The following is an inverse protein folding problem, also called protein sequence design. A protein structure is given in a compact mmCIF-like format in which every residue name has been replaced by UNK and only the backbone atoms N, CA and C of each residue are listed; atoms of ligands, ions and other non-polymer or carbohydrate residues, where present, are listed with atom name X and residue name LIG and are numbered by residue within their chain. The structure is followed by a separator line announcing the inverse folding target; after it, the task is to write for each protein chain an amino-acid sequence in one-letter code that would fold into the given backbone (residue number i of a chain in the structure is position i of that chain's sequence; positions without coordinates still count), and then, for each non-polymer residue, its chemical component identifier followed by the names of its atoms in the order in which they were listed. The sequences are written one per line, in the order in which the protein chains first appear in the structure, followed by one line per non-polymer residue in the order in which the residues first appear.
data_IF_581580917994
#
_entry.id   IF_581580917994
#
_cell.length_a   1.000
_cell.length_b   1.000
_cell.length_c   1.000
_cell.angle_alpha   90.00
_cell.angle_beta   90.00
_cell.angle_gamma   90.00
#
_symmetry.space_group_name_H-M   'P 1'
#
loop_
_entity.id
_entity.type
_entity.pdbx_description
1 polymer ?
#
# COMPACT_ATOMS: atom_id res chain seq x y z
N UNK A 1 -16.24 30.94 -0.77
CA UNK A 1 -16.72 29.73 -0.16
C UNK A 1 -15.36 28.50 0.28
N UNK A 2 -14.55 28.61 0.71
CA UNK A 2 -13.43 27.60 1.04
C UNK A 2 -13.72 26.17 0.33
N UNK A 3 -13.51 25.03 -0.69
CA UNK A 3 -13.63 24.13 -0.46
C UNK A 3 -13.77 23.12 0.76
N UNK A 4 -14.42 22.13 1.56
CA UNK A 4 -14.28 21.93 2.48
C UNK A 4 -13.15 21.42 2.57
N UNK A 5 -11.74 21.48 3.65
CA UNK A 5 -10.87 20.84 3.75
C UNK A 5 -10.79 18.96 3.82
N UNK A 6 -10.59 18.45 2.59
CA UNK A 6 -10.68 17.37 2.33
C UNK A 6 -9.93 16.34 3.62
N UNK A 7 -11.09 15.92 4.24
CA UNK A 7 -10.34 15.36 5.91
C UNK A 7 -9.47 13.84 5.32
N UNK A 8 -8.19 13.93 5.61
CA UNK A 8 -7.20 12.96 5.18
C UNK A 8 -7.08 11.87 6.82
N UNK A 9 -7.64 10.95 6.35
CA UNK A 9 -7.41 9.91 7.74
C UNK A 9 -6.08 9.00 7.40
N UNK A 10 -5.17 9.03 8.48
CA UNK A 10 -4.13 8.08 8.40
C UNK A 10 -4.86 6.97 9.47
N UNK A 11 -4.61 5.62 9.08
CA UNK A 11 -5.10 4.33 10.44
C UNK A 11 -3.77 3.30 9.87
N UNK A 12 -3.63 3.03 11.09
CA UNK A 12 -2.81 1.54 11.41
C UNK A 12 -3.41 0.62 10.96
N UNK A 13 -2.79 -0.43 12.13
CA UNK A 13 -3.25 -2.17 12.15
C UNK A 13 -4.42 -2.19 13.24
N UNK A 14 -5.66 -2.71 12.38
CA UNK A 14 -6.91 -2.66 12.93
C UNK A 14 -8.17 -2.02 11.71
N UNK A 15 -7.71 -1.37 11.03
CA UNK A 15 -8.62 -0.31 10.19
C UNK A 15 -8.97 -0.97 8.49
N UNK A 16 -8.24 -2.05 8.68
CA UNK A 16 -8.68 -3.40 6.94
C UNK A 16 -9.51 -3.71 6.94
N UNK A 17 -10.87 -3.56 7.67
CA UNK A 17 -12.07 -3.84 7.14
C UNK A 17 -12.57 -3.10 5.98
N UNK A 18 -13.46 -3.67 5.27
CA UNK A 18 -14.19 -3.13 4.00
C UNK A 18 -15.03 -2.22 4.44
N UNK A 19 -15.80 -2.75 5.48
CA UNK A 19 -16.94 -1.91 6.49
C UNK A 19 -16.09 -0.12 6.54
N UNK A 20 -14.55 -0.66 7.56
CA UNK A 20 -14.25 0.85 7.58
C UNK A 20 -13.80 1.96 6.43
N UNK A 21 -13.07 1.52 5.65
CA UNK A 21 -12.87 1.84 4.25
C UNK A 21 -14.28 2.63 2.99
N UNK A 22 -15.55 1.31 3.22
CA UNK A 22 -16.61 2.31 2.83
C UNK A 22 -17.38 3.18 3.26
N UNK A 23 -17.08 3.60 5.17
CA UNK A 23 -17.55 4.37 5.55
C UNK A 23 -16.92 5.58 5.32
N UNK A 24 -15.50 5.42 5.10
CA UNK A 24 -14.50 6.73 4.90
C UNK A 24 -14.86 6.93 3.14
N UNK A 25 -15.26 6.46 2.31
CA UNK A 25 -14.97 6.40 1.44
C UNK A 25 -16.67 7.75 1.10
N UNK A 26 -17.54 6.89 1.75
CA UNK A 26 -19.25 7.70 1.49
C UNK A 26 -19.31 9.10 2.27
N UNK A 27 -18.09 8.73 3.35
CA UNK A 27 -17.90 9.84 3.93
C UNK A 27 -17.35 11.47 3.03
N UNK A 28 -16.66 10.84 2.03
CA UNK A 28 -15.99 12.04 1.08
C UNK A 28 -14.28 12.11 1.82
N UNK A 29 -14.10 11.31 2.41
CA UNK A 29 -12.62 11.28 3.67
C UNK A 29 -11.88 10.36 2.76
N UNK A 30 -10.48 11.11 2.26
CA UNK A 30 -9.52 10.53 1.94
C UNK A 30 -8.68 9.79 3.08
N UNK A 31 -8.17 8.78 2.77
CA UNK A 31 -7.96 7.53 3.70
C UNK A 31 -6.24 7.15 3.32
N UNK A 32 -5.42 6.83 4.34
CA UNK A 32 -3.90 5.96 3.88
C UNK A 32 -4.37 4.75 4.97
N UNK A 33 -4.71 3.15 4.62
CA UNK A 33 -4.40 2.66 5.54
C UNK A 33 -3.34 1.26 5.27
N UNK A 34 -2.48 1.26 6.32
CA UNK A 34 -1.67 0.32 6.35
C UNK A 34 -2.42 -0.91 6.53
N UNK A 35 -2.20 -2.05 5.35
CA UNK A 35 -2.51 -3.11 5.45
C UNK A 35 -1.43 -4.24 5.44
N UNK A 36 -2.00 -5.38 6.18
CA UNK A 36 -1.14 -6.50 6.27
C UNK A 36 -0.79 -7.26 4.66
N UNK A 37 0.23 -7.64 4.34
CA UNK A 37 0.44 -8.35 3.03
C UNK A 37 0.10 -9.70 3.03
N UNK A 38 -0.87 -9.61 2.53
CA UNK A 38 -1.82 -10.90 2.23
C UNK A 38 -1.13 -11.76 1.32
N UNK A 39 -0.87 -12.99 1.33
CA UNK A 39 -0.24 -14.00 0.00
C UNK A 39 -0.65 -13.58 -1.56
N UNK A 40 -2.25 -13.13 -1.20
CA UNK A 40 -2.82 -12.71 -2.63
C UNK A 40 -2.63 -11.82 -3.08
N UNK A 41 -2.36 -10.80 -1.90
CA UNK A 41 -1.72 -9.40 -2.47
C UNK A 41 -0.10 -8.97 -2.61
N UNK A 42 0.81 -9.90 -1.77
CA UNK A 42 2.01 -10.73 -2.09
C UNK A 42 2.13 -11.04 -3.63
N UNK A 43 1.59 -11.54 -4.37
CA UNK A 43 1.57 -12.77 -5.66
C UNK A 43 1.24 -10.87 -6.69
N UNK A 44 0.30 -10.27 -6.22
CA UNK A 44 0.44 -9.44 -7.24
C UNK A 44 0.83 -7.65 -6.85
N UNK A 45 2.22 -7.96 -5.42
CA UNK A 45 3.20 -6.60 -5.36
C UNK A 45 4.49 -7.46 -5.91
N UNK A 46 4.68 -8.99 -6.31
CA UNK A 46 6.04 -8.98 -6.65
C UNK A 46 5.91 -9.42 -8.51
N UNK A 47 4.70 -9.32 -8.62
CA UNK A 47 4.95 -9.68 -10.41
C UNK A 47 4.89 -8.12 -10.82
N UNK A 48 5.31 -7.11 -10.14
CA UNK A 48 5.29 -5.56 -10.29
C UNK A 48 6.63 -5.44 -11.39
N UNK A 49 6.43 -5.20 -12.43
CA UNK A 49 7.55 -5.23 -13.02
C UNK A 49 8.74 -3.96 -13.01
N UNK A 50 10.23 -4.03 -12.22
CA UNK A 50 10.65 -3.16 -12.18
C UNK A 50 10.54 -1.61 -12.33
N UNK A 51 10.62 -1.83 -13.87
CA UNK A 51 10.29 -1.03 -14.50
C UNK A 51 9.40 0.17 -14.72
N UNK A 52 8.16 0.02 -13.60
CA UNK A 52 7.05 0.46 -13.02
C UNK A 52 7.31 1.31 -12.05
N UNK A 53 8.28 0.86 -11.24
CA UNK A 53 9.13 1.14 -10.03
C UNK A 53 9.85 2.60 -9.79
N UNK A 54 9.17 3.76 -8.91
CA UNK A 54 9.74 5.00 -9.20
C UNK A 54 10.46 5.06 -8.08
N UNK A 55 11.73 5.49 -8.34
CA UNK A 55 12.87 5.89 -6.80
C UNK A 55 12.21 6.75 -6.15
N UNK A 56 12.14 7.18 -4.65
CA UNK A 56 11.64 8.25 -3.93
C UNK A 56 12.97 8.29 -3.15
N UNK A 57 14.08 9.42 -3.36
CA UNK A 57 14.59 10.00 -2.14
C UNK A 57 16.37 8.90 -2.76
N UNK A 58 17.40 9.53 -2.33
CA UNK A 58 18.67 8.70 -2.27
C UNK A 58 18.38 7.27 -2.73
N UNK A 59 18.31 6.95 -4.11
CA UNK A 59 17.79 5.42 -4.55
C UNK A 59 17.78 4.48 -3.92
N UNK A 60 17.68 4.04 -2.50
CA UNK A 60 17.42 3.90 -1.42
C UNK A 60 15.89 3.09 -1.58
N UNK A 61 14.47 4.09 -2.01
CA UNK A 61 13.16 3.90 -2.02
C UNK A 61 12.90 3.50 -2.86
N UNK A 62 11.99 2.78 -3.24
CA UNK A 62 10.91 2.93 -4.75
C UNK A 62 9.63 2.11 -4.57
N UNK A 63 8.98 3.33 -5.12
CA UNK A 63 7.50 3.65 -5.15
C UNK A 63 6.83 2.94 -6.42
N UNK A 64 6.07 2.86 -5.87
CA UNK A 64 5.18 2.03 -7.32
C UNK A 64 3.42 1.96 -6.66
N UNK A 65 2.48 1.98 -7.77
CA UNK A 65 1.26 1.73 -7.58
C UNK A 65 0.26 1.40 -8.27
N UNK A 66 -1.15 0.40 -8.11
CA UNK A 66 -1.88 -0.39 -9.13
C UNK A 66 -3.19 -0.55 -8.56
N UNK A 67 -4.15 -0.62 -9.00
CA UNK A 67 -5.46 -1.02 -8.86
C UNK A 67 -5.59 -2.60 -8.44
N UNK A 68 -6.18 -2.57 -7.21
CA UNK A 68 -6.36 -3.88 -6.44
C UNK A 68 -7.89 -3.91 -5.80
N UNK A 69 -8.57 -5.28 -5.82
CA UNK A 69 -9.51 -5.72 -5.30
C UNK A 69 -9.51 -6.88 -4.58
N UNK A 70 -9.54 -6.43 -3.27
CA UNK A 70 -9.69 -8.09 -2.48
C UNK A 70 -11.31 -8.24 -2.67
N UNK A 71 -11.20 -9.97 -2.68
CA UNK A 71 -12.17 -10.77 -2.52
C UNK A 71 -13.53 -10.51 -1.46
N UNK A 72 -13.69 -9.56 0.00
CA UNK A 72 -13.96 -9.25 0.68
C UNK A 72 -13.97 -7.75 0.29
N UNK A 73 -13.72 -6.87 -1.10
CA UNK A 73 -13.47 -5.19 -1.26
C UNK A 73 -14.52 -5.33 -2.48
N UNK A 74 -15.57 -4.77 -2.13
CA UNK A 74 -16.32 -4.22 -3.10
C UNK A 74 -16.45 -3.25 -4.35
N UNK A 75 -14.95 -2.70 -4.25
CA UNK A 75 -14.60 -2.04 -5.19
C UNK A 75 -13.13 -2.50 -5.63
N UNK A 76 -12.63 -1.78 -6.47
CA UNK A 76 -11.01 -1.56 -6.94
C UNK A 76 -10.62 -0.14 -5.81
N UNK A 77 -9.27 -0.45 -5.65
CA UNK A 77 -8.76 0.50 -4.72
C UNK A 77 -7.15 0.48 -5.06
N UNK A 78 -6.59 2.19 -5.14
CA UNK A 78 -5.50 2.34 -5.62
C UNK A 78 -4.45 1.65 -4.33
N UNK A 79 -3.58 0.49 -4.22
CA UNK A 79 -2.42 0.45 -3.41
C UNK A 79 -1.34 0.97 -4.36
N UNK A 80 -0.54 1.46 -2.85
CA UNK A 80 0.86 2.11 -3.42
C UNK A 80 1.79 0.91 -2.54
N UNK A 81 2.58 0.88 -3.53
CA UNK A 81 3.84 -0.22 -2.22
C UNK A 81 4.89 0.62 -2.20
N UNK A 82 5.64 0.72 -1.38
CA UNK A 82 6.77 1.13 -0.99
C UNK A 82 7.78 0.04 -0.46
N UNK A 83 8.69 0.22 -1.56
CA UNK A 83 9.93 -0.73 -1.43
C UNK A 83 11.28 -0.43 -0.75
N UNK A 84 11.81 -0.61 0.40
CA UNK A 84 13.07 0.01 0.86
C UNK A 84 14.32 -1.59 0.10
N UNK A 85 14.85 -0.93 -0.79
CA UNK A 85 16.67 -1.45 -1.12
C UNK A 85 17.06 -2.00 0.33
N UNK A 86 17.09 -2.91 0.95
CA UNK A 86 17.86 -3.33 1.64
C UNK A 86 18.88 -3.63 1.22
N UNK A 87 19.69 -3.31 1.82
CA UNK A 87 21.48 -3.48 1.32
C UNK A 87 21.93 -4.76 1.79
N UNK A 88 21.35 -6.08 1.44
CA UNK A 88 22.07 -7.04 1.31
C UNK A 88 23.52 -7.61 1.03
N UNK A 89 24.83 -6.54 1.78
CA UNK A 89 26.05 -6.58 1.99
C UNK A 89 25.94 -8.16 2.60
N UNK A 90 26.10 -9.62 2.21
CA UNK A 90 26.60 -10.79 2.23
C UNK A 90 26.34 -10.98 3.59
N UNK A 91 25.21 -12.12 3.78
CA UNK A 91 24.79 -13.51 4.00
C UNK A 91 23.78 -13.58 3.86
N UNK A 92 23.31 -14.75 2.94
CA UNK A 92 21.79 -15.46 3.25
C UNK A 92 22.20 -16.53 3.96
N UNK A 93 20.93 -17.12 4.92
CA UNK A 93 19.75 -18.09 3.72
C UNK A 93 18.36 -17.58 4.84
N UNK A 94 17.47 -17.94 3.74
CA UNK A 94 16.28 -18.24 4.03
C UNK A 94 15.33 -17.48 4.94
N UNK A 95 14.31 -16.79 4.28
CA UNK A 95 13.38 -15.87 4.88
C UNK A 95 13.34 -14.64 4.69
N UNK A 96 12.72 -14.27 3.39
CA UNK A 96 12.40 -13.15 3.08
C UNK A 96 11.51 -12.06 3.88
N UNK A 97 11.75 -11.70 5.05
CA UNK A 97 11.36 -10.47 5.76
C UNK A 97 11.23 -9.21 4.73
N UNK A 98 10.41 -8.71 3.61
CA UNK A 98 10.22 -7.25 2.78
C UNK A 98 9.30 -6.62 3.68
N UNK A 99 9.75 -5.44 4.35
CA UNK A 99 8.86 -4.91 5.03
C UNK A 99 8.40 -4.02 3.89
N UNK A 100 7.17 -4.93 3.51
CA UNK A 100 6.05 -4.13 2.12
C UNK A 100 5.51 -3.26 3.28
N UNK A 101 5.37 -1.80 2.37
CA UNK A 101 4.53 -1.17 3.31
C UNK A 101 2.87 -0.65 1.99
N UNK A 102 2.23 -0.80 2.15
CA UNK A 102 0.84 -0.96 1.15
C UNK A 102 0.10 -0.25 2.11
N UNK A 103 -0.33 0.70 0.86
CA UNK A 103 -0.91 2.19 1.10
C UNK A 103 -2.16 2.47 0.08
N UNK A 104 -3.44 2.22 0.65
CA UNK A 104 -4.48 2.25 -0.12
C UNK A 104 -4.57 4.18 -0.03
N UNK A 105 -5.35 4.58 -1.32
CA UNK A 105 -5.63 6.07 -1.84
C UNK A 105 -6.56 5.91 -3.06
#
# INVERSE_FOLDING_TARGET
MYPAQQRLARLDKGFDSNEIMETLAEENCGYVIKLPCLPALATGVLEIPKKKCKPISDNETEITCFRYQASSWNRFRRVTVVRKKTTWARSAPSGMSSDTVIRLT
#
